data_IF_563113527537
#
_entry.id   IF_563113527537
#
_cell.length_a   1.000
_cell.length_b   1.000
_cell.length_c   1.000
_cell.angle_alpha   90.00
_cell.angle_beta   90.00
_cell.angle_gamma   90.00
#
_symmetry.space_group_name_H-M   'P 1'
#
loop_
_entity.id
_entity.type
_entity.pdbx_description
1 polymer ?
#
# COMPACT_ATOMS: atom_id res chain seq x y z
N UNK A 1 14.23 -10.62 5.29
CA UNK A 1 14.39 -9.34 5.02
C UNK A 1 13.12 -9.19 4.07
N UNK A 2 11.90 -9.97 4.36
CA UNK A 2 10.75 -9.64 3.49
C UNK A 2 9.58 -8.52 4.60
N UNK A 3 9.87 -8.47 6.05
CA UNK A 3 9.34 -7.57 7.05
C UNK A 3 9.70 -6.11 6.92
N UNK A 4 11.45 -5.74 6.11
CA UNK A 4 11.70 -4.49 6.11
C UNK A 4 10.64 -3.93 4.99
N UNK A 5 10.70 -4.59 3.38
CA UNK A 5 9.50 -4.72 2.19
C UNK A 5 8.53 -4.58 2.41
N UNK A 6 7.55 -5.31 3.32
CA UNK A 6 6.29 -5.18 4.07
C UNK A 6 6.32 -4.13 4.18
N UNK A 7 7.25 -3.22 5.43
CA UNK A 7 7.26 -2.02 5.63
C UNK A 7 7.02 -1.09 5.10
N UNK A 8 7.74 -0.73 3.87
CA UNK A 8 8.22 -0.08 3.02
C UNK A 8 7.26 0.26 2.22
N UNK A 9 6.89 -0.62 2.00
CA UNK A 9 5.36 -0.73 0.72
C UNK A 9 4.16 -0.22 1.49
N UNK A 10 3.87 -0.36 2.76
CA UNK A 10 2.90 -0.48 4.12
C UNK A 10 3.08 1.06 4.28
N UNK A 11 4.49 1.85 4.26
CA UNK A 11 4.48 3.47 5.24
C UNK A 11 4.15 3.67 3.85
N UNK A 12 5.03 3.39 2.55
CA UNK A 12 4.73 4.58 1.20
C UNK A 12 3.08 4.16 0.99
N UNK A 13 2.63 3.47 0.67
CA UNK A 13 0.96 3.29 0.27
C UNK A 13 0.46 4.20 1.50
N UNK A 14 0.32 4.11 2.88
CA UNK A 14 -0.32 4.62 3.62
C UNK A 14 0.05 6.30 3.66
N UNK A 15 1.28 6.61 3.33
CA UNK A 15 1.29 8.25 3.16
C UNK A 15 1.19 8.56 1.91
N UNK A 16 1.03 7.77 0.72
CA UNK A 16 0.03 8.55 -0.29
C UNK A 16 -1.20 8.50 -0.46
N UNK A 17 -1.74 7.68 0.28
CA UNK A 17 -2.98 7.40 0.96
C UNK A 17 -3.88 8.38 1.74
N UNK A 18 -2.74 8.89 2.52
CA UNK A 18 -3.33 10.07 3.73
C UNK A 18 -3.20 11.67 2.62
N UNK A 19 -2.23 11.53 2.24
CA UNK A 19 -1.74 12.57 0.95
C UNK A 19 -2.56 13.33 -0.27
N UNK A 20 -3.18 11.87 -0.70
CA UNK A 20 -4.04 12.32 -1.99
C UNK A 20 -5.48 12.23 -1.54
N UNK A 21 -6.45 11.83 -0.02
CA UNK A 21 -7.22 11.47 1.24
C UNK A 21 -7.91 12.82 1.11
N UNK A 22 -6.19 13.60 1.78
CA UNK A 22 -6.43 14.80 2.67
C UNK A 22 -7.45 15.89 2.25
N UNK A 23 -7.12 15.81 1.12
CA UNK A 23 -7.30 16.92 -0.01
C UNK A 23 -9.01 16.60 -0.81
N UNK A 24 -9.95 15.23 -0.18
CA UNK A 24 -10.99 15.21 -0.39
C UNK A 24 -11.83 14.80 0.50
N UNK A 25 -11.21 14.51 1.40
CA UNK A 25 -12.08 14.09 2.94
C UNK A 25 -11.49 12.85 3.43
N UNK A 26 -11.82 12.88 4.74
CA UNK A 26 -11.17 11.66 6.01
C UNK A 26 -11.69 10.52 5.57
N UNK A 27 -12.90 10.24 4.97
CA UNK A 27 -13.49 8.98 4.09
C UNK A 27 -12.77 8.43 3.07
N UNK A 28 -12.33 9.15 2.50
CA UNK A 28 -11.65 8.95 0.69
C UNK A 28 -10.01 8.85 1.08
N UNK A 29 -9.38 9.60 2.12
CA UNK A 29 -8.53 8.81 2.62
C UNK A 29 -8.32 7.63 3.05
N UNK A 30 -9.41 7.56 4.03
CA UNK A 30 -9.70 5.90 4.38
C UNK A 30 -9.82 4.53 3.26
N UNK A 31 -10.83 5.09 2.36
CA UNK A 31 -10.71 4.29 1.04
C UNK A 31 -9.53 4.19 0.25
N UNK A 32 -8.78 5.49 0.09
CA UNK A 32 -7.65 4.89 -0.64
C UNK A 32 -6.35 4.25 0.07
N UNK A 33 -6.46 4.63 1.54
CA UNK A 33 -5.45 3.58 1.66
C UNK A 33 -5.08 2.76 2.42
N UNK A 34 -7.00 1.96 1.91
CA UNK A 34 -7.33 0.60 2.34
C UNK A 34 -6.69 -0.20 0.64
N UNK A 35 -7.20 0.63 -0.23
CA UNK A 35 -7.56 0.36 -2.01
C UNK A 35 -5.49 0.39 -2.50
N UNK A 36 -4.72 1.24 -1.41
CA UNK A 36 -3.60 1.23 -1.85
C UNK A 36 -2.72 0.02 -0.84
N UNK A 37 -3.04 -0.13 0.28
CA UNK A 37 -2.76 -1.26 0.94
C UNK A 37 -3.25 -2.48 0.12
N UNK A 38 -4.57 -2.64 -0.10
CA UNK A 38 -4.69 -4.17 -0.99
C UNK A 38 -3.71 -4.30 -2.10
N UNK A 39 -3.65 -2.80 -3.27
CA UNK A 39 -3.05 -2.95 -4.00
C UNK A 39 -1.59 -3.66 -4.27
N UNK A 40 -0.99 -2.95 -2.66
CA UNK A 40 0.27 -3.01 -1.95
C UNK A 40 0.61 -4.05 -1.63
N UNK A 41 -0.68 -5.08 -1.03
CA UNK A 41 -0.43 -6.46 -1.50
C UNK A 41 -0.44 -7.34 -2.13
N UNK A 42 -0.62 -7.08 -3.27
CA UNK A 42 -1.58 -7.54 -4.41
C UNK A 42 -0.17 -7.79 -5.37
N UNK A 43 0.42 -6.61 -5.60
CA UNK A 43 1.58 -6.33 -5.95
C UNK A 43 2.85 -7.05 -5.62
N UNK A 44 3.29 -7.39 -4.25
CA UNK A 44 4.09 -7.53 -3.54
C UNK A 44 3.65 -9.36 -3.92
N UNK A 45 2.56 -9.80 -3.60
CA UNK A 45 1.79 -11.30 -4.08
C UNK A 45 2.96 -11.27 -5.67
N UNK A 46 2.60 -10.29 -6.02
CA UNK A 46 3.12 -10.94 -7.57
C UNK A 46 3.81 -10.44 -8.08
N UNK A 47 5.20 -10.08 -7.10
CA UNK A 47 6.13 -9.67 -7.30
C UNK A 47 7.34 -10.67 -7.08
N UNK A 48 6.22 -11.37 -5.53
CA UNK A 48 6.99 -12.24 -5.25
C UNK A 48 6.79 -14.12 -5.97
N UNK A 49 5.47 -14.19 -6.57
CA UNK A 49 5.41 -14.79 -7.48
C UNK A 49 6.22 -14.99 -8.78
N UNK A 50 6.63 -13.41 -9.49
CA UNK A 50 7.96 -13.26 -10.09
C UNK A 50 9.36 -14.30 -9.64
N UNK A 51 9.81 -13.52 -8.03
CA UNK A 51 10.53 -14.15 -7.50
C UNK A 51 11.01 -15.59 -7.27
N UNK A 52 9.89 -16.47 -7.43
CA UNK A 52 10.14 -17.98 -7.68
C UNK A 52 10.49 -18.21 -6.11
N UNK A 53 9.53 -17.75 -5.09
CA UNK A 53 9.73 -18.51 -3.69
C UNK A 53 8.00 -18.47 -3.52
#
# INVERSE_FOLDING_TARGET
MHKLIALITTTVGSAAGWWIGAHIGIMTAFVVSMVGFGAGLWGARRFMEHLGM
#
